data_IF_790929439099
#
_entry.id   IF_790929439099
#
_cell.length_a   1.000
_cell.length_b   1.000
_cell.length_c   1.000
_cell.angle_alpha   90.00
_cell.angle_beta   90.00
_cell.angle_gamma   90.00
#
_symmetry.space_group_name_H-M   'P 1'
#
loop_
_entity.id
_entity.type
_entity.pdbx_description
1 polymer ?
#
# COMPACT_ATOMS: atom_id res chain seq x y z
N UNK A 1 -16.17 -1.32 37.82
CA UNK A 1 -17.06 -0.57 36.49
C UNK A 1 -15.70 -0.03 35.31
N UNK A 2 -16.20 -0.91 34.20
CA UNK A 2 -15.30 -0.83 33.16
C UNK A 2 -14.95 0.90 32.48
N UNK A 3 -13.86 0.81 32.22
CA UNK A 3 -13.41 2.23 31.35
C UNK A 3 -14.71 2.67 30.07
N UNK A 4 -15.39 3.04 30.18
CA UNK A 4 -16.22 3.50 28.95
C UNK A 4 -15.74 4.45 27.82
N UNK A 5 -15.83 3.99 26.66
CA UNK A 5 -15.29 4.47 25.57
C UNK A 5 -16.40 5.00 24.21
N UNK A 6 -16.42 6.16 24.25
CA UNK A 6 -17.17 6.91 23.10
C UNK A 6 -16.55 6.56 21.98
N UNK A 7 -17.35 6.68 20.87
CA UNK A 7 -16.49 6.76 19.56
C UNK A 7 -17.83 7.74 18.61
N UNK A 8 -16.88 8.51 17.69
CA UNK A 8 -16.89 9.81 17.33
C UNK A 8 -16.11 9.82 15.64
N UNK A 9 -17.53 10.42 14.77
CA UNK A 9 -16.35 10.65 13.21
C UNK A 9 -15.21 11.06 13.41
N UNK A 10 -14.45 10.54 12.68
CA UNK A 10 -12.66 11.58 12.17
C UNK A 10 -13.05 12.68 11.81
N UNK A 11 -12.32 13.87 11.82
CA UNK A 11 -12.13 14.88 11.23
C UNK A 11 -10.82 14.83 10.90
N UNK A 12 -10.36 15.04 9.68
CA UNK A 12 -9.14 14.42 8.86
C UNK A 12 -8.02 15.51 9.07
N UNK A 13 -9.08 16.89 9.39
CA UNK A 13 -7.59 17.96 9.60
C UNK A 13 -7.35 18.39 10.85
N UNK A 14 -8.68 18.26 11.85
CA UNK A 14 -8.97 18.41 13.25
C UNK A 14 -7.74 17.55 14.18
N UNK A 15 -7.91 16.31 13.45
CA UNK A 15 -7.45 14.89 13.89
C UNK A 15 -6.14 14.78 13.63
N UNK A 16 -5.30 14.98 12.82
CA UNK A 16 -4.18 14.53 12.10
C UNK A 16 -3.29 14.72 13.21
N UNK A 17 -2.46 15.40 14.32
CA UNK A 17 -2.05 15.32 15.41
C UNK A 17 -2.49 13.98 16.38
N UNK A 18 -3.69 14.00 16.11
CA UNK A 18 -3.83 12.48 17.11
C UNK A 18 -3.26 11.35 16.27
N UNK A 19 -3.50 11.64 15.07
CA UNK A 19 -3.11 10.60 13.92
C UNK A 19 -1.63 10.16 14.34
N UNK A 20 -1.07 10.97 14.32
CA UNK A 20 0.58 10.91 14.14
C UNK A 20 0.77 10.49 15.59
N UNK A 21 0.56 11.30 16.53
CA UNK A 21 0.62 10.66 18.02
C UNK A 21 0.27 9.02 18.30
N UNK A 22 -0.54 8.59 17.56
CA UNK A 22 -1.00 7.00 17.97
C UNK A 22 -0.10 6.07 17.09
N UNK A 23 0.36 7.21 15.80
CA UNK A 23 1.00 5.90 14.81
C UNK A 23 2.19 5.95 15.33
N UNK A 24 3.28 6.99 16.01
CA UNK A 24 4.50 7.00 16.47
C UNK A 24 4.57 6.45 17.55
N UNK A 25 3.59 6.11 18.57
CA UNK A 25 3.49 5.58 19.87
C UNK A 25 3.35 3.95 19.59
N UNK A 26 2.24 3.54 19.00
CA UNK A 26 2.22 2.32 18.27
C UNK A 26 2.60 1.80 17.20
N UNK A 27 3.48 1.96 16.42
CA UNK A 27 3.65 1.46 15.14
C UNK A 27 4.86 2.19 14.73
N UNK A 28 5.76 3.49 15.60
CA UNK A 28 7.09 4.51 15.19
C UNK A 28 8.09 3.73 15.14
N UNK A 29 8.27 2.60 16.05
CA UNK A 29 9.36 1.95 16.20
C UNK A 29 9.45 0.92 15.33
N UNK A 30 8.59 0.37 14.37
CA UNK A 30 8.43 -0.68 13.25
C UNK A 30 8.34 0.53 12.00
N UNK A 31 7.25 1.09 11.79
CA UNK A 31 7.17 1.75 10.64
C UNK A 31 7.05 3.54 10.99
N UNK A 32 8.42 3.78 10.77
CA UNK A 32 8.09 5.56 10.91
C UNK A 32 7.53 6.18 10.15
N UNK A 33 6.37 6.91 10.63
CA UNK A 33 5.28 7.85 9.60
C UNK A 33 6.40 8.52 8.84
N UNK A 34 5.66 8.27 7.74
CA UNK A 34 6.37 9.03 6.59
C UNK A 34 5.40 10.09 6.29
N UNK A 35 6.51 11.00 5.81
CA UNK A 35 5.52 12.64 5.09
C UNK A 35 4.30 12.41 4.72
N UNK A 36 3.31 12.81 4.61
CA UNK A 36 2.15 12.74 3.31
C UNK A 36 1.42 11.30 3.65
N UNK A 37 2.06 10.55 4.59
CA UNK A 37 1.26 9.41 4.76
C UNK A 37 -0.61 9.18 5.22
N UNK A 38 -0.31 10.42 6.78
CA UNK A 38 -1.94 10.45 7.46
C UNK A 38 -3.16 11.17 6.31
N UNK A 39 -2.18 11.90 5.26
CA UNK A 39 -3.03 12.70 4.30
C UNK A 39 -3.91 11.43 3.67
N UNK A 40 -3.85 10.07 3.58
CA UNK A 40 -4.36 8.76 2.72
C UNK A 40 -5.95 8.38 3.38
N UNK A 41 -5.96 9.18 4.46
CA UNK A 41 -7.08 9.02 6.03
C UNK A 41 -8.04 10.05 5.50
N UNK A 42 -8.97 10.14 4.62
CA UNK A 42 -9.87 10.89 4.78
C UNK A 42 -11.40 10.76 5.32
N UNK A 43 -11.33 9.03 5.87
CA UNK A 43 -12.23 9.02 6.54
C UNK A 43 -12.14 8.13 7.72
N UNK A 44 -13.10 7.95 8.66
CA UNK A 44 -13.01 6.99 10.05
C UNK A 44 -13.67 7.36 11.55
N UNK A 45 -13.30 6.94 12.12
CA UNK A 45 -13.98 6.97 13.66
C UNK A 45 -12.80 6.96 14.95
N UNK A 46 -12.53 7.90 15.50
CA UNK A 46 -11.96 8.12 17.15
C UNK A 46 -12.99 7.28 18.02
N UNK A 47 -11.82 6.48 19.01
CA UNK A 47 -12.71 6.17 20.21
C UNK A 47 -11.80 7.11 21.04
N UNK A 48 -12.91 7.87 21.87
CA UNK A 48 -12.84 8.84 23.40
C UNK A 48 -13.05 7.48 24.40
N UNK A 49 -11.95 8.03 25.53
CA UNK A 49 -12.26 7.76 26.99
C UNK A 49 -13.04 8.56 27.34
N UNK A 50 -14.40 7.84 28.18
CA UNK A 50 -15.36 8.74 28.40
C UNK A 50 -14.61 9.84 29.84
N UNK A 51 -15.24 10.67 29.94
CA UNK A 51 -15.02 11.77 31.30
C UNK A 51 -15.90 11.11 32.68
N UNK A 52 -14.48 9.73 32.85
CA UNK A 52 -14.86 9.94 34.45
C UNK A 52 -15.56 10.69 35.15
N UNK A 53 -16.63 10.77 36.02
CA UNK A 53 -16.90 11.96 36.81
C UNK A 53 -16.51 12.72 37.61
N UNK A 54 -16.93 14.07 37.25
CA UNK A 54 -16.67 15.17 37.58
C UNK A 54 -15.13 16.19 36.95
N UNK A 55 -15.94 16.81 36.20
CA UNK A 55 -15.88 18.35 35.85
C UNK A 55 -16.59 19.08 34.83
N UNK A 56 -17.48 19.78 36.53
CA UNK A 56 -18.25 20.88 35.80
C UNK A 56 -17.83 22.33 35.88
N UNK A 57 -17.51 22.56 34.40
CA UNK A 57 -16.75 23.96 33.84
C UNK A 57 -15.79 23.78 33.26
N UNK A 58 -16.00 24.67 32.13
CA UNK A 58 -15.13 25.02 30.55
C UNK A 58 -14.91 23.65 30.04
N UNK A 59 -15.20 23.79 28.67
CA UNK A 59 -15.00 22.93 27.84
C UNK A 59 -13.32 22.50 27.53
N UNK A 60 -12.93 20.80 27.71
CA UNK A 60 -11.55 20.66 27.83
C UNK A 60 -10.73 21.24 26.92
N UNK A 61 -9.62 21.95 27.35
CA UNK A 61 -8.42 22.22 26.43
C UNK A 61 -7.72 21.07 25.45
N UNK A 62 -6.71 22.16 24.62
CA UNK A 62 -6.79 20.71 23.68
C UNK A 62 -5.70 19.16 24.06
N UNK A 63 -4.84 20.12 25.27
CA UNK A 63 -4.30 18.85 26.27
C UNK A 63 -5.17 17.82 26.35
N UNK A 64 -6.21 18.12 27.66
CA UNK A 64 -7.21 17.28 28.13
C UNK A 64 -7.56 16.21 27.25
N UNK A 65 -8.04 17.05 25.74
CA UNK A 65 -8.35 16.46 24.85
C UNK A 65 -7.45 15.12 24.22
N UNK A 66 -6.37 15.39 23.85
CA UNK A 66 -5.05 14.59 23.52
C UNK A 66 -5.10 13.13 24.82
N UNK A 67 -5.82 13.64 25.95
CA UNK A 67 -4.99 12.17 26.55
C UNK A 67 -6.78 11.16 26.73
N UNK A 68 -7.39 12.12 25.97
CA UNK A 68 -8.73 11.09 26.05
C UNK A 68 -9.08 10.11 25.10
N UNK A 69 -8.45 10.91 23.82
CA UNK A 69 -8.31 10.29 22.42
C UNK A 69 -7.58 8.85 21.94
N UNK A 70 -7.79 7.86 21.93
CA UNK A 70 -6.88 6.82 22.41
C UNK A 70 -7.52 5.46 21.35
N UNK A 71 -7.80 5.86 20.13
CA UNK A 71 -7.35 5.33 19.27
C UNK A 71 -8.44 5.77 17.60
N UNK A 72 -7.89 5.12 17.14
CA UNK A 72 -8.84 5.39 15.10
C UNK A 72 -8.73 4.28 14.47
N UNK A 73 -9.60 4.84 13.86
CA UNK A 73 -10.05 3.61 12.57
C UNK A 73 -10.13 4.37 11.17
N UNK A 74 -9.31 4.07 10.09
CA UNK A 74 -9.73 4.46 9.18
C UNK A 74 -10.41 3.78 8.20
N UNK A 75 -11.06 3.98 7.88
CA UNK A 75 -11.89 3.40 6.67
C UNK A 75 -12.09 4.01 4.81
N UNK A 76 -12.21 2.79 3.95
CA UNK A 76 -12.04 3.52 2.59
C UNK A 76 -13.56 3.23 2.18
N UNK A 77 -14.49 4.62 1.74
CA UNK A 77 -15.58 4.32 1.66
C UNK A 77 -15.81 2.89 0.19
N UNK A 78 -14.51 2.88 -0.36
CA UNK A 78 -14.95 2.01 -1.33
C UNK A 78 -14.84 0.49 -1.14
N UNK A 79 -14.90 0.12 0.58
CA UNK A 79 -14.85 -1.37 1.19
C UNK A 79 -13.30 -1.63 2.03
N UNK A 80 -12.87 -1.11 2.20
CA UNK A 80 -11.38 -1.26 3.24
C UNK A 80 -11.29 -0.45 4.38
N UNK A 81 -10.00 -1.15 5.15
CA UNK A 81 -10.27 -0.50 6.43
C UNK A 81 -8.47 -0.49 6.41
N UNK A 82 -8.06 0.66 6.45
CA UNK A 82 -6.49 0.92 5.58
C UNK A 82 -5.75 0.90 6.79
N UNK A 83 -6.49 1.48 7.78
CA UNK A 83 -5.90 1.48 9.34
C UNK A 83 -6.38 1.19 10.91
N UNK A 84 -6.08 0.79 11.80
CA UNK A 84 -6.57 0.34 13.02
C UNK A 84 -5.34 0.56 13.63
N UNK A 85 -5.78 1.49 14.52
CA UNK A 85 -4.52 2.02 15.46
C UNK A 85 -5.08 2.16 16.80
N UNK A 86 -4.59 1.31 18.14
CA UNK A 86 -5.07 2.25 19.39
C UNK A 86 -3.71 2.43 20.25
N UNK A 87 -4.02 3.05 21.08
CA UNK A 87 -2.44 3.86 21.86
C UNK A 87 -2.10 2.24 23.04
N UNK A 88 -0.71 2.24 23.11
CA UNK A 88 -0.58 1.20 23.73
C UNK A 88 -0.84 0.97 24.92
N UNK A 89 -1.07 2.03 25.79
CA UNK A 89 -1.33 2.08 27.21
C UNK A 89 -2.91 1.39 27.42
N UNK A 90 -3.86 1.82 25.75
CA UNK A 90 -5.78 1.01 26.08
C UNK A 90 -5.17 -0.04 25.28
N UNK A 91 -4.72 -0.43 25.16
CA UNK A 91 -4.89 -1.79 24.02
C UNK A 91 -5.71 -2.96 25.01
N UNK A 92 -5.78 -4.07 24.77
CA UNK A 92 -6.31 -5.52 25.27
C UNK A 92 -7.36 -4.74 26.36
N UNK A 93 -8.11 -3.57 26.18
CA UNK A 93 -9.23 -2.65 27.10
C UNK A 93 -10.42 -3.21 26.35
N UNK A 94 -10.73 -3.33 24.93
CA UNK A 94 -12.00 -3.85 23.87
C UNK A 94 -11.63 -2.30 23.12
N UNK A 95 -11.05 -1.35 23.13
CA UNK A 95 -11.14 -0.29 22.39
C UNK A 95 -10.89 -0.85 20.56
N UNK A 96 -9.84 -1.82 20.44
CA UNK A 96 -9.88 -1.67 19.07
C UNK A 96 -11.11 -2.76 18.59
N UNK A 97 -11.75 -3.51 19.40
CA UNK A 97 -12.42 -4.13 19.10
C UNK A 97 -13.68 -3.34 18.47
N UNK A 98 -14.31 -2.36 19.29
CA UNK A 98 -15.60 -1.33 19.56
C UNK A 98 -15.14 -0.35 18.08
N UNK A 99 -14.01 -0.05 17.72
CA UNK A 99 -13.49 0.47 16.55
C UNK A 99 -13.29 -0.35 15.75
N UNK A 100 -13.29 -1.56 15.43
CA UNK A 100 -12.95 -2.52 14.08
C UNK A 100 -15.04 -2.75 14.23
N UNK A 101 -15.96 -2.95 14.80
CA UNK A 101 -17.03 -3.25 14.79
C UNK A 101 -17.94 -1.70 14.57
N UNK A 102 -17.55 -0.18 14.52
CA UNK A 102 -17.82 0.73 14.54
C UNK A 102 -17.63 1.09 12.95
N UNK A 103 -16.42 0.68 12.21
CA UNK A 103 -15.70 0.92 10.78
C UNK A 103 -16.52 -0.14 10.05
N UNK A 104 -16.76 -1.28 10.25
CA UNK A 104 -17.46 -2.17 9.45
C UNK A 104 -18.90 -1.39 9.24
N UNK A 105 -19.40 -1.35 10.22
CA UNK A 105 -20.96 -0.43 10.45
C UNK A 105 -20.73 0.59 9.32
N UNK A 106 -19.71 1.45 9.61
CA UNK A 106 -19.92 2.55 8.94
C UNK A 106 -19.43 2.02 6.81
N UNK A 107 -18.84 1.16 7.01
CA UNK A 107 -18.44 0.53 5.75
C UNK A 107 -20.09 -0.04 5.21
N UNK A 108 -20.68 -0.53 5.83
CA UNK A 108 -21.98 -0.84 5.58
C UNK A 108 -22.94 0.24 5.17
N UNK A 109 -22.52 1.36 6.09
CA UNK A 109 -23.59 2.46 5.38
C UNK A 109 -23.57 3.44 4.01
N UNK A 110 -22.03 3.28 3.96
CA UNK A 110 -21.89 3.35 2.26
C UNK A 110 -21.95 2.41 1.33
N UNK A 111 -22.78 1.45 1.76
CA UNK A 111 -22.74 0.60 0.26
C UNK A 111 -22.04 -0.57 0.13
N UNK A 112 -20.67 -0.64 1.06
CA UNK A 112 -20.24 -1.87 0.70
C UNK A 112 -20.78 -2.70 1.31
N UNK A 113 -20.76 -4.14 0.41
CA UNK A 113 -20.85 -5.31 0.32
C UNK A 113 -19.45 -6.48 1.11
N UNK A 114 -18.68 -6.02 0.39
CA UNK A 114 -17.19 -6.30 1.51
C UNK A 114 -16.72 -5.55 1.65
N UNK A 115 -15.85 -6.20 2.92
CA UNK A 115 -14.83 -5.39 3.40
C UNK A 115 -13.04 -6.26 3.52
N UNK A 116 -12.28 -5.16 2.93
CA UNK A 116 -10.94 -5.48 2.78
C UNK A 116 -10.04 -5.07 4.17
N UNK A 117 -8.92 -5.97 4.83
CA UNK A 117 -8.22 -5.25 5.59
C UNK A 117 -6.52 -4.73 4.79
N UNK A 118 -6.15 -3.12 4.78
CA UNK A 118 -5.98 -2.59 4.22
C UNK A 118 -6.64 -1.73 3.13
N UNK A 119 -5.45 -1.59 2.20
CA UNK A 119 -6.32 -0.65 0.73
C UNK A 119 -6.12 -1.42 -0.35
N UNK A 120 -7.07 -1.26 -1.21
CA UNK A 120 -7.01 -2.33 -2.47
C UNK A 120 -6.91 -1.19 -3.68
N UNK A 121 -6.90 0.43 -3.26
CA UNK A 121 -6.91 1.03 -4.14
C UNK A 121 -5.74 1.75 -4.86
N UNK A 122 -5.16 2.56 -5.63
CA UNK A 122 -4.45 3.64 -6.27
C UNK A 122 -3.41 3.95 -5.04
N UNK A 123 -4.25 4.08 -3.70
CA UNK A 123 -3.85 5.14 -2.86
C UNK A 123 -3.70 4.00 -1.29
N UNK A 124 -2.62 3.72 -0.71
CA UNK A 124 -2.91 2.71 0.51
C UNK A 124 -1.47 3.49 0.92
N UNK A 125 -1.92 2.49 2.64
CA UNK A 125 -0.74 2.50 3.22
C UNK A 125 -0.27 1.11 3.68
N UNK A 126 -0.75 -0.02 3.37
CA UNK A 126 -0.28 -0.65 3.38
C UNK A 126 -1.68 -2.23 2.45
N UNK A 127 -0.90 -3.22 1.83
CA UNK A 127 -1.97 -3.85 0.88
C UNK A 127 -2.96 -4.77 1.66
N UNK A 128 -2.75 -5.19 3.04
CA UNK A 128 -3.13 -5.88 3.85
C UNK A 128 -2.46 -6.10 5.20
N UNK A 129 -2.70 -6.96 5.71
CA UNK A 129 -2.19 -6.43 7.29
C UNK A 129 -0.66 -7.05 7.64
N UNK A 130 0.24 -6.37 7.79
CA UNK A 130 1.60 -6.75 7.60
C UNK A 130 1.86 -7.78 8.72
N UNK A 131 2.89 -8.26 8.24
CA UNK A 131 3.48 -10.08 8.97
C UNK A 131 4.19 -9.44 10.09
N UNK A 132 5.41 -8.49 10.17
CA UNK A 132 5.86 -7.86 11.48
C UNK A 132 4.87 -7.06 12.29
N UNK A 133 3.90 -7.17 12.20
CA UNK A 133 2.73 -6.60 13.46
C UNK A 133 2.26 -7.83 13.60
N UNK A 134 2.78 -9.03 14.43
CA UNK A 134 1.68 -10.45 14.87
C UNK A 134 1.11 -9.96 15.51
N UNK A 135 0.75 -9.26 16.91
CA UNK A 135 -0.56 -8.26 17.55
C UNK A 135 -1.89 -7.95 16.75
N UNK A 136 -1.49 -7.54 15.64
CA UNK A 136 -2.34 -7.32 14.65
C UNK A 136 -2.94 -8.36 13.84
N UNK A 137 -2.15 -9.60 13.72
CA UNK A 137 -2.81 -10.34 12.65
C UNK A 137 -3.89 -11.23 13.75
N UNK A 138 -3.03 -11.67 14.86
CA UNK A 138 -3.53 -12.64 16.36
C UNK A 138 -5.16 -11.54 16.53
N UNK A 139 -5.00 -10.06 16.80
CA UNK A 139 -6.46 -9.57 16.80
C UNK A 139 -7.50 -9.78 15.45
N UNK A 140 -6.92 -9.60 14.69
CA UNK A 140 -8.07 -9.83 13.26
C UNK A 140 -8.55 -11.52 13.56
N UNK A 141 -7.63 -12.20 13.47
CA UNK A 141 -8.00 -13.58 13.84
C UNK A 141 -8.90 -13.80 15.03
N UNK A 142 -8.90 -13.43 15.85
CA UNK A 142 -9.79 -13.48 16.96
C UNK A 142 -11.06 -12.82 16.93
N UNK A 143 -11.05 -12.03 15.91
CA UNK A 143 -12.91 -11.31 15.31
C UNK A 143 -13.00 -12.03 14.37
N UNK A 144 -12.53 -13.65 13.44
CA UNK A 144 -13.55 -13.52 12.69
C UNK A 144 -12.76 -13.61 11.20
N UNK A 145 -11.54 -13.12 11.46
CA UNK A 145 -10.43 -12.67 9.65
C UNK A 145 -9.99 -13.83 9.61
N UNK A 146 -10.47 -14.83 8.36
CA UNK A 146 -9.43 -15.58 7.61
C UNK A 146 -8.49 -14.53 6.77
N UNK A 147 -7.43 -15.03 6.83
CA UNK A 147 -6.45 -14.43 5.55
C UNK A 147 -6.59 -15.46 4.51
N UNK A 148 -6.69 -14.89 3.37
CA UNK A 148 -6.73 -15.63 2.07
C UNK A 148 -5.72 -16.21 1.49
N UNK A 149 -4.65 -15.20 1.57
CA UNK A 149 -2.93 -15.61 0.72
C UNK A 149 -2.31 -14.40 1.47
N UNK A 150 -1.27 -14.74 1.07
CA UNK A 150 0.19 -13.47 1.48
C UNK A 150 0.52 -12.71 0.32
N UNK A 151 0.83 -11.34 0.26
CA UNK A 151 1.44 -10.67 -0.71
C UNK A 151 2.72 -10.33 -0.09
N UNK A 152 3.78 -9.96 -1.08
CA UNK A 152 5.09 -9.82 -0.42
C UNK A 152 5.63 -8.42 -1.27
N UNK A 153 6.30 -7.56 -1.11
CA UNK A 153 7.46 -6.80 -1.29
C UNK A 153 8.53 -7.18 -1.23
N UNK A 154 9.25 -6.89 -2.58
CA UNK A 154 10.75 -6.86 -2.42
C UNK A 154 11.59 -5.71 -2.64
N UNK A 155 12.70 -6.10 -2.52
CA UNK A 155 13.97 -4.78 -2.35
C UNK A 155 15.14 -5.52 -2.95
N UNK A 156 15.69 -4.08 -4.02
CA UNK A 156 16.81 -4.20 -4.84
C UNK A 156 17.79 -3.65 -4.20
N UNK A 157 19.18 -3.83 -3.76
CA UNK A 157 20.36 -2.57 -4.11
C UNK A 157 20.67 -2.44 -5.23
N UNK A 158 20.17 -1.18 -6.19
CA UNK A 158 20.63 -0.81 -7.48
C UNK A 158 22.49 0.08 -7.27
N UNK A 159 22.68 -0.10 -5.97
CA UNK A 159 24.49 0.29 -6.59
C UNK A 159 25.39 -0.83 -7.05
N UNK A 160 25.32 -0.57 -8.38
CA UNK A 160 26.21 -1.50 -9.08
C UNK A 160 25.07 -2.54 -9.65
N UNK A 161 24.13 -2.25 -9.71
CA UNK A 161 23.22 -3.33 -9.90
C UNK A 161 23.54 -3.69 -11.43
N UNK A 162 23.58 -4.79 -12.49
CA UNK A 162 23.64 -5.24 -13.48
C UNK A 162 22.61 -6.46 -13.73
N UNK A 163 21.81 -6.71 -15.06
CA UNK A 163 20.93 -7.10 -14.99
C UNK A 163 21.39 -8.43 -15.09
N UNK A 164 20.66 -10.09 -15.05
CA UNK A 164 21.33 -10.83 -14.83
C UNK A 164 21.71 -11.42 -16.12
N UNK A 165 22.74 -12.37 -17.26
CA UNK A 165 23.05 -12.61 -17.82
C UNK A 165 21.75 -13.48 -18.58
N UNK A 166 21.92 -13.08 -19.86
CA UNK A 166 20.78 -13.57 -20.82
C UNK A 166 19.25 -12.93 -20.97
N UNK A 167 18.99 -12.03 -19.52
CA UNK A 167 17.46 -11.63 -19.57
C UNK A 167 17.20 -10.59 -20.95
N UNK A 168 17.88 -10.18 -21.21
CA UNK A 168 18.04 -9.11 -22.41
C UNK A 168 17.50 -10.42 -23.54
N UNK A 169 18.85 -11.01 -24.03
CA UNK A 169 18.81 -11.72 -24.75
C UNK A 169 17.61 -12.59 -25.65
N UNK A 170 16.82 -12.93 -24.44
CA UNK A 170 15.49 -13.90 -24.74
C UNK A 170 14.60 -13.39 -25.12
N UNK A 171 14.03 -11.58 -24.62
CA UNK A 171 13.62 -10.98 -25.29
C UNK A 171 13.46 -10.32 -26.87
N UNK A 172 15.11 -9.87 -26.86
CA UNK A 172 15.68 -9.93 -28.38
C UNK A 172 15.41 -11.12 -29.34
N UNK A 173 15.53 -12.66 -28.65
CA UNK A 173 15.10 -13.36 -29.65
C UNK A 173 13.66 -13.58 -30.24
N UNK A 174 13.04 -13.47 -29.34
CA UNK A 174 11.55 -12.94 -29.46
C UNK A 174 10.90 -12.12 -30.25
N UNK A 175 12.28 -10.91 -31.13
CA UNK A 175 11.99 -9.51 -31.86
C UNK A 175 11.21 -8.95 -30.90
N UNK A 176 11.01 -8.61 -29.48
CA UNK A 176 10.63 -7.42 -28.48
C UNK A 176 11.62 -6.37 -28.29
N UNK A 177 11.25 -5.19 -28.75
CA UNK A 177 12.20 -4.17 -28.33
C UNK A 177 11.37 -3.35 -27.29
N UNK A 178 12.11 -3.04 -26.17
CA UNK A 178 11.70 -2.24 -24.76
C UNK A 178 12.51 -0.99 -24.60
N UNK A 179 11.43 0.05 -24.60
CA UNK A 179 11.80 1.86 -24.98
C UNK A 179 11.02 1.65 -23.82
N UNK A 180 10.98 3.46 -23.18
CA UNK A 180 10.60 4.28 -22.50
C UNK A 180 9.39 5.02 -23.04
N UNK A 181 8.32 5.17 -22.80
CA UNK A 181 7.09 5.50 -23.58
C UNK A 181 7.30 6.96 -23.82
N UNK A 182 7.19 7.00 -25.25
CA UNK A 182 6.93 8.97 -25.37
C UNK A 182 5.41 9.42 -24.95
N UNK A 183 5.39 10.45 -25.08
CA UNK A 183 3.55 11.42 -24.91
C UNK A 183 2.67 10.63 -25.77
N UNK A 184 3.24 10.42 -27.59
CA UNK A 184 2.36 10.10 -28.15
C UNK A 184 1.56 8.62 -27.96
N UNK A 185 2.54 8.07 -27.52
CA UNK A 185 2.48 6.41 -27.28
C UNK A 185 0.90 6.19 -26.33
N UNK A 186 0.96 7.55 -25.25
CA UNK A 186 0.25 7.04 -24.58
C UNK A 186 -1.51 6.46 -24.42
N UNK A 187 -1.69 7.14 -25.65
CA UNK A 187 -3.50 6.85 -26.00
C UNK A 187 -3.45 5.22 -26.03
N UNK A 188 -2.60 4.71 -26.81
CA UNK A 188 -2.50 3.24 -27.09
C UNK A 188 -1.97 2.01 -25.99
N UNK A 189 -0.99 2.95 -24.89
CA UNK A 189 -0.96 2.29 -23.67
C UNK A 189 -2.33 1.98 -22.81
N UNK A 190 -2.76 3.54 -22.99
CA UNK A 190 -3.82 3.08 -21.69
C UNK A 190 -5.39 2.01 -22.48
N UNK A 191 -5.26 2.07 -23.90
CA UNK A 191 -5.71 0.93 -24.66
C UNK A 191 -5.50 -0.31 -23.76
N UNK A 192 -3.91 -0.66 -24.39
CA UNK A 192 -3.59 -1.89 -23.38
C UNK A 192 -3.90 -2.76 -22.21
N UNK A 193 -3.73 -1.59 -21.45
CA UNK A 193 -4.46 -1.70 -20.10
C UNK A 193 -5.41 -1.59 -20.19
N UNK A 194 -6.46 -1.02 -20.69
CA UNK A 194 -7.84 -1.16 -20.22
C UNK A 194 -8.40 -2.24 -21.22
N UNK A 195 -7.75 -3.13 -21.93
CA UNK A 195 -7.96 -4.68 -22.53
C UNK A 195 -7.83 -5.88 -21.70
N UNK A 196 -6.34 -5.37 -21.01
CA UNK A 196 -5.73 -6.56 -20.65
C UNK A 196 -5.31 -6.53 -18.96
N UNK A 197 -4.97 -5.78 -18.38
CA UNK A 197 -5.26 -5.17 -17.31
C UNK A 197 -5.77 -4.02 -16.24
N UNK A 198 -7.43 -4.17 -16.58
CA UNK A 198 -8.61 -2.92 -15.95
C UNK A 198 -8.19 -2.96 -14.92
N UNK A 199 -7.55 -3.44 -14.04
CA UNK A 199 -7.80 -3.32 -11.99
C UNK A 199 -6.20 -1.98 -12.65
N UNK A 200 -5.18 -1.87 -13.30
CA UNK A 200 -4.10 -1.09 -13.47
C UNK A 200 -4.19 0.30 -13.92
N UNK A 201 -5.32 0.38 -14.69
CA UNK A 201 -6.43 1.58 -15.33
C UNK A 201 -5.24 2.54 -14.73
N UNK A 202 -6.37 3.08 -13.73
CA UNK A 202 -6.14 4.00 -12.39
C UNK A 202 -4.37 4.44 -12.27
N UNK A 203 -3.51 3.22 -12.24
CA UNK A 203 -2.27 3.84 -12.43
C UNK A 203 -1.35 3.91 -13.19
N UNK A 204 -1.72 3.91 -14.52
CA UNK A 204 -1.57 4.64 -15.75
C UNK A 204 -1.90 5.79 -15.98
N UNK A 205 -2.87 6.53 -15.23
CA UNK A 205 -3.55 7.71 -15.60
C UNK A 205 -2.63 8.77 -14.55
N UNK A 206 -1.78 8.47 -14.14
CA UNK A 206 -1.06 9.23 -12.98
C UNK A 206 0.32 9.79 -13.62
N UNK A 207 0.59 10.69 -13.74
CA UNK A 207 1.56 11.01 -14.25
C UNK A 207 2.94 11.46 -13.39
N UNK A 208 3.21 10.73 -12.75
CA UNK A 208 4.53 10.82 -11.38
C UNK A 208 5.46 9.61 -11.75
N UNK A 209 4.89 8.51 -12.51
CA UNK A 209 5.33 7.58 -12.99
C UNK A 209 6.33 7.39 -14.49
N UNK A 210 7.11 7.09 -15.07
CA UNK A 210 7.64 6.28 -15.92
C UNK A 210 6.96 4.93 -17.15
N UNK A 211 6.79 4.89 -18.06
CA UNK A 211 6.36 3.92 -18.40
C UNK A 211 7.22 3.05 -19.19
N UNK A 212 7.52 1.60 -19.24
CA UNK A 212 8.55 0.53 -20.18
C UNK A 212 7.42 0.44 -21.04
N UNK A 213 7.21 0.60 -22.09
CA UNK A 213 6.66 -0.20 -23.50
C UNK A 213 7.51 -1.46 -24.01
N UNK A 214 6.84 -2.63 -24.12
CA UNK A 214 7.47 -3.63 -24.55
C UNK A 214 6.52 -3.89 -25.98
N UNK A 215 7.20 -3.95 -27.35
CA UNK A 215 6.51 -4.34 -28.62
C UNK A 215 7.20 -5.46 -29.18
N UNK A 216 6.05 -6.09 -30.01
CA UNK A 216 6.59 -6.98 -30.73
C UNK A 216 7.32 -7.02 -32.22
N UNK A 217 6.84 -8.24 -32.85
CA UNK A 217 7.64 -7.84 -34.00
C UNK A 217 6.87 -6.62 -35.19
N UNK A 218 5.60 -6.51 -35.20
CA UNK A 218 4.62 -5.94 -35.71
C UNK A 218 4.07 -4.76 -35.15
N UNK A 219 5.42 -4.30 -33.97
CA UNK A 219 4.64 -3.04 -33.55
C UNK A 219 3.87 -2.91 -32.14
N UNK A 220 3.01 -4.23 -32.42
CA UNK A 220 1.85 -3.93 -31.08
C UNK A 220 2.45 -4.19 -29.60
N UNK A 221 1.81 -3.66 -28.53
CA UNK A 221 2.43 -3.14 -27.46
C UNK A 221 2.04 -4.88 -26.75
N UNK A 222 3.12 -5.66 -26.25
CA UNK A 222 3.27 -6.57 -26.05
C UNK A 222 3.40 -6.99 -24.16
N UNK A 223 3.75 -5.70 -23.68
CA UNK A 223 3.76 -5.44 -22.43
C UNK A 223 4.03 -4.17 -21.85
N UNK A 224 3.97 -3.29 -20.73
CA UNK A 224 4.15 -2.66 -19.46
C UNK A 224 4.32 -2.41 -18.31
N UNK A 225 5.32 -1.46 -18.29
CA UNK A 225 5.53 -1.57 -16.62
C UNK A 225 6.24 -0.03 -16.20
N UNK A 226 5.08 0.49 -14.82
CA UNK A 226 5.43 1.57 -14.54
C UNK A 226 7.13 1.60 -13.68
N UNK A 227 8.06 2.51 -13.47
CA UNK A 227 8.95 2.79 -12.88
C UNK A 227 8.87 4.52 -12.31
N UNK A 228 9.83 4.61 -11.38
CA UNK A 228 9.60 5.83 -10.69
C UNK A 228 10.56 5.87 -9.51
N UNK A 229 11.56 6.66 -9.92
CA UNK A 229 12.60 7.26 -8.47
C UNK A 229 12.77 8.64 -8.40
N UNK A 230 12.83 9.03 -6.90
CA UNK A 230 12.77 8.80 -5.81
C UNK A 230 11.14 8.38 -5.52
N UNK A 231 11.06 7.46 -4.30
CA UNK A 231 9.72 7.21 -4.18
C UNK A 231 8.65 8.15 -3.46
N UNK A 232 9.08 9.44 -3.02
CA UNK A 232 8.98 10.52 -2.31
C UNK A 232 7.56 9.87 -1.32
N UNK A 233 7.01 10.59 -0.48
CA UNK A 233 5.76 10.73 0.96
C UNK A 233 5.26 9.32 1.03
N UNK A 234 5.92 8.37 0.58
CA UNK A 234 5.53 6.65 0.97
C UNK A 234 5.59 6.54 1.94
N UNK A 235 4.72 5.53 2.47
CA UNK A 235 5.08 4.39 3.67
C UNK A 235 6.59 4.04 3.90
N UNK A 236 7.04 3.43 2.95
CA UNK A 236 8.67 2.87 2.42
C UNK A 236 9.83 3.96 2.74
N UNK A 237 9.52 5.28 2.38
CA UNK A 237 10.39 6.42 2.15
C UNK A 237 11.70 6.19 3.62
N UNK A 238 11.06 6.09 4.66
CA UNK A 238 12.02 6.43 5.79
C UNK A 238 12.45 5.08 6.17
N UNK A 239 11.92 4.02 5.73
CA UNK A 239 12.83 2.43 5.60
C UNK A 239 13.57 1.98 4.68
N UNK A 240 13.65 2.93 3.08
CA UNK A 240 14.38 2.47 2.12
C UNK A 240 15.21 3.59 1.52
N UNK A 241 15.05 4.75 2.46
CA UNK A 241 15.57 6.40 1.74
C UNK A 241 14.88 7.00 0.68
N UNK A 242 15.54 8.34 0.71
CA UNK A 242 14.90 9.30 0.00
C UNK A 242 15.55 9.29 -1.18
N UNK A 243 16.48 8.04 -1.66
CA UNK A 243 16.88 7.64 -3.29
C UNK A 243 15.88 6.45 -3.93
N UNK A 244 15.18 6.22 -3.06
CA UNK A 244 14.51 4.91 -3.33
C UNK A 244 13.66 4.76 -4.15
N UNK A 245 13.37 4.37 -5.18
CA UNK A 245 12.36 4.01 -6.23
C UNK A 245 11.77 2.86 -6.08
N UNK A 246 10.79 2.90 -6.76
CA UNK A 246 9.57 1.85 -7.45
C UNK A 246 9.14 1.44 -8.71
N UNK A 247 9.27 0.11 -8.64
CA UNK A 247 8.81 -0.79 -9.91
C UNK A 247 7.41 -1.35 -9.74
N UNK A 248 6.04 -1.16 -10.74
CA UNK A 248 5.02 -1.82 -10.22
C UNK A 248 4.51 -1.82 -11.71
N UNK A 249 2.81 -2.39 -11.79
CA UNK A 249 2.06 -2.57 -12.94
C UNK A 249 3.24 -3.35 -13.74
N UNK A 250 3.96 -4.71 -13.78
CA UNK A 250 5.02 -5.23 -14.98
C UNK A 250 3.49 -6.09 -15.42
N UNK A 251 3.01 -5.97 -17.01
CA UNK A 251 2.40 -6.39 -17.02
C UNK A 251 2.78 -6.78 -18.48
N UNK A 252 2.30 -8.39 -18.61
CA UNK A 252 2.92 -9.51 -20.32
C UNK A 252 1.60 -9.89 -21.06
N UNK A 253 1.38 -9.43 -21.82
CA UNK A 253 0.09 -9.77 -23.02
C UNK A 253 0.24 -11.51 -22.91
N UNK A 254 -0.69 -12.46 -22.59
CA UNK A 254 -0.84 -13.47 -23.02
C UNK A 254 -0.14 -14.04 -23.93
N UNK A 255 0.40 -13.73 -25.02
CA UNK A 255 0.98 -14.36 -26.12
C UNK A 255 2.50 -14.04 -26.42
N UNK A 256 2.69 -12.96 -25.70
CA UNK A 256 4.40 -12.69 -25.39
C UNK A 256 4.77 -13.47 -24.18
N UNK A 257 4.05 -14.42 -23.27
CA UNK A 257 4.45 -15.00 -21.86
C UNK A 257 5.40 -16.06 -22.28
N UNK A 258 6.61 -15.91 -21.16
CA UNK A 258 7.40 -17.38 -21.55
C UNK A 258 8.75 -16.69 -22.39
N UNK A 259 8.32 -15.59 -23.53
CA UNK A 259 9.49 -14.85 -23.80
C UNK A 259 10.36 -14.09 -23.43
N UNK A 260 10.76 -13.94 -21.97
CA UNK A 260 11.28 -13.44 -20.80
C UNK A 260 11.16 -12.00 -20.89
N UNK A 261 10.29 -11.67 -21.67
CA UNK A 261 9.43 -9.60 -21.61
C UNK A 261 9.59 -9.14 -20.69
N UNK A 262 8.81 -9.75 -19.01
CA UNK A 262 8.59 -9.39 -18.19
C UNK A 262 10.41 -9.44 -17.41
N UNK A 263 11.18 -10.33 -17.26
CA UNK A 263 12.12 -10.05 -17.10
C UNK A 263 12.79 -8.83 -17.81
N UNK A 264 13.27 -9.02 -18.79
CA UNK A 264 13.90 -7.81 -19.64
C UNK A 264 13.42 -6.63 -19.15
N UNK A 265 11.94 -6.25 -18.98
CA UNK A 265 11.85 -5.09 -18.16
C UNK A 265 12.08 -4.73 -17.22
N UNK A 266 11.70 -5.23 -16.40
CA UNK A 266 12.52 -5.31 -14.80
C UNK A 266 13.92 -4.89 -14.79
N UNK A 267 14.86 -5.35 -15.79
CA UNK A 267 15.86 -5.72 -15.70
C UNK A 267 16.33 -4.37 -15.82
N UNK A 268 15.53 -3.50 -17.30
CA UNK A 268 15.62 -2.68 -18.57
C UNK A 268 15.33 -1.43 -16.62
N UNK A 269 14.15 -1.52 -16.24
CA UNK A 269 13.51 -0.54 -15.50
C UNK A 269 14.61 -0.05 -14.36
N UNK A 270 15.44 -1.26 -13.75
CA UNK A 270 16.24 -1.22 -12.97
C UNK A 270 17.26 -0.14 -13.23
N UNK A 271 18.07 -1.01 -14.49
CA UNK A 271 19.13 -0.06 -14.74
C UNK A 271 18.79 1.01 -14.86
N UNK A 272 17.69 1.72 -15.58
CA UNK A 272 17.11 2.97 -15.83
C UNK A 272 17.35 3.88 -14.33
N UNK A 273 16.46 3.43 -13.21
CA UNK A 273 16.71 4.21 -12.17
C UNK A 273 18.09 4.06 -11.63
N UNK A 274 19.00 2.93 -11.30
CA UNK A 274 20.52 3.42 -11.48
C UNK A 274 21.08 4.40 -12.05
N UNK A 275 20.79 4.60 -13.26
CA UNK A 275 21.25 5.19 -13.92
C UNK A 275 21.17 6.56 -13.56
N UNK A 276 19.80 6.94 -13.15
CA UNK A 276 19.22 7.96 -12.82
C UNK A 276 19.48 8.28 -11.33
N UNK A 277 20.50 7.51 -10.36
CA UNK A 277 21.11 7.64 -9.09
C UNK A 277 20.12 7.31 -7.80
N UNK A 278 19.05 6.22 -8.11
CA UNK A 278 18.03 5.52 -7.39
C UNK A 278 19.45 4.28 -6.58
N UNK A 279 18.79 4.35 -5.64
CA UNK A 279 20.12 3.12 -4.82
C UNK A 279 19.45 2.14 -4.41
N UNK A 280 18.38 2.30 -4.10
CA UNK A 280 16.59 1.19 -3.86
C UNK A 280 15.82 0.95 -4.87
N UNK A 281 15.54 0.11 -5.19
CA UNK A 281 14.38 -0.23 -5.64
C UNK A 281 12.89 -1.23 -5.05
N UNK A 282 12.18 -0.87 -5.01
CA UNK A 282 10.64 -1.46 -4.05
C UNK A 282 10.25 -1.96 -5.38
N UNK A 283 9.71 -3.36 -4.94
CA UNK A 283 8.26 -3.75 -5.83
C UNK A 283 7.10 -4.10 -4.99
N UNK A 284 6.26 -3.28 -4.54
CA UNK A 284 5.02 -4.37 -3.85
C UNK A 284 3.83 -5.02 -4.70
N UNK A 285 3.13 -5.63 -3.61
CA UNK A 285 2.41 -5.76 -3.54
C UNK A 285 1.90 -7.62 -5.19
N UNK A 286 3.38 -8.47 -4.73
CA UNK A 286 3.36 -9.33 -5.60
C UNK A 286 3.08 -10.84 -4.83
N UNK A 287 2.76 -12.12 -5.52
CA UNK A 287 2.90 -13.20 -5.25
C UNK A 287 3.62 -14.15 -6.16
N UNK A 288 4.36 -13.25 -6.93
CA UNK A 288 5.75 -13.53 -7.48
C UNK A 288 7.09 -13.68 -7.62
N UNK A 289 7.45 -14.14 -6.24
CA UNK A 289 8.77 -14.13 -5.44
C UNK A 289 9.52 -14.49 -6.39
N UNK A 290 9.58 -15.42 -6.81
CA UNK A 290 10.91 -16.60 -7.41
C UNK A 290 11.21 -15.62 -8.60
N UNK A 291 10.23 -15.13 -9.38
CA UNK A 291 9.93 -14.12 -10.73
C UNK A 291 11.11 -13.48 -10.13
N UNK A 292 11.00 -12.35 -9.35
CA UNK A 292 11.71 -10.87 -9.23
C UNK A 292 13.11 -11.16 -8.12
N UNK A 293 13.29 -12.72 -7.29
CA UNK A 293 14.57 -13.10 -6.71
C UNK A 293 15.65 -12.97 -7.97
N UNK A 294 15.14 -14.08 -9.00
CA UNK A 294 15.64 -14.13 -10.43
C UNK A 294 16.31 -12.89 -10.84
N UNK A 295 16.11 -11.86 -10.27
CA UNK A 295 16.14 -10.50 -11.15
C UNK A 295 16.84 -9.52 -10.15
N UNK A 296 17.75 -10.34 -9.03
CA UNK A 296 18.04 -9.71 -8.16
C UNK A 296 17.56 -9.40 -6.60
N UNK A 297 16.33 -9.07 -6.91
CA UNK A 297 15.38 -8.39 -5.75
C UNK A 297 14.77 -9.33 -4.58
N UNK A 298 15.46 -9.18 -3.58
CA UNK A 298 15.00 -9.86 -2.13
C UNK A 298 14.08 -10.04 -1.23
N UNK A 299 13.19 -10.77 -1.06
CA UNK A 299 12.07 -10.39 0.08
C UNK A 299 12.06 -9.81 1.24
N UNK A 300 11.50 -8.87 1.51
CA UNK A 300 11.50 -7.53 2.33
C UNK A 300 10.04 -7.40 3.47
N UNK A 301 8.74 -7.72 2.91
CA UNK A 301 7.69 -7.47 3.64
C UNK A 301 6.66 -8.34 3.15
N UNK A 302 5.70 -9.10 4.32
CA UNK A 302 4.85 -9.79 3.84
C UNK A 302 3.74 -9.40 4.74
N UNK A 303 2.24 -9.69 3.60
CA UNK A 303 1.31 -8.77 4.26
C UNK A 303 0.33 -10.07 4.01
N UNK A 304 -0.69 -10.29 4.92
CA UNK A 304 -1.81 -11.02 5.05
C UNK A 304 -3.04 -10.88 4.81
N UNK A 305 -3.35 -10.70 3.18
CA UNK A 305 -4.97 -10.35 2.92
C UNK A 305 -6.28 -11.09 3.21
N UNK A 306 -6.80 -10.33 3.50
CA UNK A 306 -8.39 -10.74 3.99
C UNK A 306 -9.15 -9.96 3.40
N UNK A 307 -10.24 -10.77 3.36
CA UNK A 307 -11.93 -9.93 3.06
C UNK A 307 -12.44 -10.64 3.86
N UNK A 308 -13.73 -10.41 4.12
CA UNK A 308 -14.73 -10.67 4.57
C UNK A 308 -16.58 -9.28 3.98
N UNK A 309 -17.77 -10.60 4.15
CA UNK A 309 -19.23 -10.11 4.42
C UNK A 309 -18.86 -8.53 4.84
N UNK A 310 -19.40 -7.22 4.86
CA UNK A 310 -20.02 -6.73 5.40
C UNK A 310 -21.31 -7.06 6.06
N UNK A 311 -21.39 -6.73 7.70
CA UNK A 311 -22.56 -6.62 8.24
C UNK A 311 -23.51 -6.35 7.49
N UNK A 312 -24.73 -6.57 7.03
CA UNK A 312 -25.92 -6.09 6.52
C UNK A 312 -26.65 -5.50 7.64
#
# INVERSE_FOLDING_TARGET
MGESFRIRPLDPERDRPLLGRLWEAALGSVWPLPPGALDLVKEGLVAERGAGGRHRGSGPGDADRADREVGVVAVDPAGSIPLLVVDPAYQRRGVGTRLLEAGMARLGQFGATTVALGSGGSDYIWPGVPDNLPGAVEFFRARGWGFDHTVIDLVADLRGYEAPAGVGERAGRAGVSIEVMAGPERAEVMAFEAATFPDWVGWFERLDSSVLVARDRAGAVAGTLLFRGPLGATIYEPLLGPDAGTIGCVGVAAPARGAGVGSAMVARASELLRDAGTRACHIGWTRRERFYTRLGYAPWRRYHMARRMAPG
#
